data_IF_766161086213
#
_entry.id   IF_766161086213
#
_cell.length_a   1.000
_cell.length_b   1.000
_cell.length_c   1.000
_cell.angle_alpha   90.00
_cell.angle_beta   90.00
_cell.angle_gamma   90.00
#
_symmetry.space_group_name_H-M   'P 1'
#
loop_
_entity.id
_entity.type
_entity.pdbx_description
1 polymer ?
#
# COMPACT_ATOMS: atom_id res chain seq x y z
N UNK A 1 -9.88 43.68 -12.03
CA UNK A 1 -10.30 42.44 -12.81
C UNK A 1 -8.49 42.08 -12.75
N UNK A 2 -7.87 41.20 -12.88
CA UNK A 2 -6.94 40.57 -13.94
C UNK A 2 -6.98 38.83 -13.61
N UNK A 3 -7.26 38.10 -14.47
CA UNK A 3 -6.59 37.38 -14.87
C UNK A 3 -5.91 36.18 -14.48
N UNK A 4 -7.11 35.33 -14.00
CA UNK A 4 -6.75 33.73 -13.75
C UNK A 4 -6.43 32.63 -14.76
N UNK A 5 -4.84 32.33 -15.03
CA UNK A 5 -3.86 31.41 -15.84
C UNK A 5 -4.78 30.11 -15.71
N UNK A 6 -5.26 29.66 -16.83
CA UNK A 6 -5.89 28.15 -16.73
C UNK A 6 -4.68 28.01 -16.95
N UNK A 7 -4.24 26.61 -16.07
CA UNK A 7 -3.17 25.76 -16.29
C UNK A 7 -4.32 24.62 -16.72
N UNK A 8 -3.92 23.77 -17.68
CA UNK A 8 -4.53 22.50 -18.68
C UNK A 8 -4.45 21.80 -17.25
N UNK A 9 -5.52 21.25 -17.09
CA UNK A 9 -5.53 20.23 -16.13
C UNK A 9 -5.44 19.14 -17.10
N UNK A 10 -4.10 17.91 -17.42
CA UNK A 10 -3.76 16.81 -17.53
C UNK A 10 -5.16 15.74 -17.24
N UNK A 11 -5.38 16.05 -18.88
CA UNK A 11 -6.15 14.54 -19.13
C UNK A 11 -5.93 13.59 -18.68
N UNK A 12 -6.70 12.72 -17.71
CA UNK A 12 -6.17 11.90 -17.54
C UNK A 12 -6.27 10.82 -18.25
N UNK A 13 -5.68 10.08 -18.60
CA UNK A 13 -5.81 9.08 -19.72
C UNK A 13 -6.57 7.82 -18.51
N UNK A 14 -7.31 7.00 -19.59
CA UNK A 14 -8.31 6.25 -18.27
C UNK A 14 -7.61 5.03 -19.03
N UNK A 15 -6.75 4.49 -18.11
CA UNK A 15 -6.33 3.28 -18.03
C UNK A 15 -7.23 2.82 -16.71
N UNK A 16 -7.45 1.96 -16.53
CA UNK A 16 -8.47 1.11 -15.55
C UNK A 16 -7.31 0.63 -14.77
N UNK A 17 -6.03 1.30 -14.17
CA UNK A 17 -5.21 1.29 -13.29
C UNK A 17 -5.96 0.77 -11.22
N UNK A 18 -5.50 -0.55 -11.25
CA UNK A 18 -5.90 -0.92 -9.86
C UNK A 18 -4.96 -0.49 -8.72
N UNK A 19 -5.31 0.78 -8.11
CA UNK A 19 -4.71 1.44 -7.14
C UNK A 19 -4.01 0.82 -5.86
N UNK A 20 -3.33 0.44 -5.58
CA UNK A 20 -2.97 -0.29 -3.83
C UNK A 20 -2.39 1.02 -3.36
N UNK A 21 -3.38 0.85 -2.16
CA UNK A 21 -3.28 2.03 -0.91
C UNK A 21 -2.86 1.35 0.13
N UNK A 22 -1.79 1.68 0.77
CA UNK A 22 -0.96 1.37 2.06
C UNK A 22 -0.79 2.25 2.79
N UNK A 23 -1.58 1.71 4.60
CA UNK A 23 -1.40 2.80 5.39
C UNK A 23 -0.83 2.25 6.91
N UNK A 24 -0.60 3.27 7.51
CA UNK A 24 0.64 2.77 8.62
C UNK A 24 -0.39 3.47 10.15
N UNK A 25 -0.29 3.03 10.47
CA UNK A 25 -1.04 3.74 12.23
C UNK A 25 0.32 3.09 13.39
N UNK A 26 0.26 4.24 14.25
CA UNK A 26 1.01 4.34 15.11
C UNK A 26 -0.06 3.83 16.41
N UNK A 27 0.11 2.97 16.88
CA UNK A 27 -0.73 2.03 18.48
C UNK A 27 -0.24 2.51 19.68
N UNK A 28 -0.48 2.78 20.65
CA UNK A 28 0.37 3.15 22.09
C UNK A 28 -0.54 2.29 23.10
N UNK A 29 -0.01 2.01 24.43
CA UNK A 29 -0.54 0.86 24.98
C UNK A 29 -1.78 1.70 25.80
N UNK A 30 -2.03 1.03 26.16
CA UNK A 30 -3.16 1.92 27.25
C UNK A 30 -2.81 3.04 28.39
N UNK A 31 -1.50 2.57 28.87
CA UNK A 31 -0.76 2.73 29.93
C UNK A 31 0.34 4.46 29.48
N UNK A 32 0.89 3.84 28.48
CA UNK A 32 1.42 5.18 27.39
C UNK A 32 0.34 6.21 26.90
N UNK A 33 -0.66 5.91 26.45
CA UNK A 33 -1.74 7.02 26.33
C UNK A 33 -2.27 8.06 27.11
N UNK A 34 -2.58 6.92 28.31
CA UNK A 34 -3.21 7.62 29.70
C UNK A 34 -1.67 8.89 29.89
N UNK A 35 -1.12 8.13 30.26
CA UNK A 35 0.23 9.05 30.12
C UNK A 35 0.72 10.38 29.66
N UNK A 36 0.52 10.29 28.42
CA UNK A 36 0.77 11.01 26.96
C UNK A 36 -0.44 12.24 27.47
N UNK A 37 -1.66 11.30 27.80
CA UNK A 37 -2.84 12.67 27.71
C UNK A 37 -2.58 13.27 29.22
N UNK A 38 -2.01 12.57 30.14
CA UNK A 38 -1.64 13.26 31.38
C UNK A 38 -0.29 14.62 31.10
N UNK A 39 0.47 14.16 30.36
CA UNK A 39 1.29 15.21 29.90
C UNK A 39 1.15 16.40 29.44
N UNK A 40 0.05 16.04 28.09
CA UNK A 40 -0.44 16.89 27.43
C UNK A 40 -1.13 18.15 28.17
N UNK A 41 -1.62 17.66 29.15
CA UNK A 41 -2.74 18.29 29.98
C UNK A 41 -1.80 19.64 31.25
N UNK A 42 -0.71 18.46 31.17
CA UNK A 42 0.58 19.63 32.19
C UNK A 42 0.86 20.24 31.61
N UNK A 43 1.09 20.26 30.18
CA UNK A 43 1.82 21.46 29.34
C UNK A 43 1.13 22.37 29.18
N UNK A 44 -0.52 22.34 29.21
CA UNK A 44 -1.75 23.03 29.24
C UNK A 44 -1.76 24.23 30.28
N UNK A 45 -1.51 23.20 31.28
CA UNK A 45 -1.97 23.95 32.60
C UNK A 45 0.00 25.00 32.41
N UNK A 46 0.99 24.55 32.52
CA UNK A 46 2.43 25.00 32.91
C UNK A 46 2.52 26.37 31.79
N UNK A 47 1.52 25.88 30.13
CA UNK A 47 1.42 27.45 29.29
C UNK A 47 0.53 28.38 29.80
N UNK A 48 -0.54 28.25 31.05
CA UNK A 48 -1.59 28.97 31.51
C UNK A 48 -0.68 29.76 32.59
N UNK A 49 -0.27 28.61 33.39
CA UNK A 49 0.70 29.30 34.45
C UNK A 49 1.70 30.69 33.83
N UNK A 50 2.55 29.94 33.00
CA UNK A 50 3.25 30.68 32.75
C UNK A 50 2.65 32.20 32.09
N UNK A 51 1.61 31.99 31.05
CA UNK A 51 0.86 33.18 30.25
C UNK A 51 0.30 34.47 31.59
N UNK A 52 -0.54 33.57 32.27
CA UNK A 52 -1.06 34.57 33.23
C UNK A 52 -0.64 34.41 34.71
N UNK A 53 0.11 33.98 35.37
CA UNK A 53 0.52 33.98 36.75
C UNK A 53 2.40 34.36 36.82
N UNK A 54 2.61 34.43 35.83
CA UNK A 54 4.04 34.17 36.55
C UNK A 54 4.74 35.62 36.89
N UNK A 55 3.90 36.68 36.36
CA UNK A 55 4.24 38.02 37.36
C UNK A 55 4.08 38.08 38.33
N UNK A 56 2.68 37.90 38.91
CA UNK A 56 2.16 37.64 39.98
C UNK A 56 3.21 36.83 40.86
N UNK A 57 3.33 35.20 40.43
CA UNK A 57 4.36 34.54 41.24
C UNK A 57 5.80 35.02 41.76
N UNK A 58 6.18 35.82 40.76
CA UNK A 58 7.70 36.66 40.54
C UNK A 58 7.81 38.14 40.88
N UNK A 59 8.05 38.39 41.75
CA UNK A 59 8.58 39.61 41.85
C UNK A 59 9.80 40.31 41.21
N UNK A 60 9.65 40.72 39.66
CA UNK A 60 10.46 41.01 38.55
C UNK A 60 11.20 42.27 38.89
N UNK A 61 10.25 42.97 39.98
CA UNK A 61 11.46 44.37 40.23
C UNK A 61 12.19 43.98 41.32
N UNK A 62 12.21 42.79 41.89
CA UNK A 62 13.93 42.32 42.62
C UNK A 62 14.72 41.39 42.21
N UNK A 63 15.94 41.66 42.47
CA UNK A 63 17.07 40.82 42.42
C UNK A 63 16.65 39.25 42.73
N UNK A 64 15.73 38.99 43.49
CA UNK A 64 15.42 37.21 44.10
C UNK A 64 14.20 36.38 43.11
N UNK A 65 13.16 38.02 43.04
CA UNK A 65 12.01 37.19 41.83
C UNK A 65 12.50 37.34 40.88
N UNK A 66 13.41 38.06 40.22
CA UNK A 66 14.08 37.58 38.88
C UNK A 66 14.71 36.68 38.71
N UNK A 67 15.91 35.65 39.71
CA UNK A 67 16.57 34.71 39.73
C UNK A 67 14.81 33.61 39.84
N UNK A 68 14.43 33.67 40.77
CA UNK A 68 13.26 32.72 40.98
C UNK A 68 12.26 32.67 39.46
N UNK A 69 12.16 33.38 39.03
CA UNK A 69 11.41 33.57 37.37
C UNK A 69 12.32 32.99 36.61
N UNK A 70 13.54 33.66 36.75
CA UNK A 70 14.11 32.84 35.51
C UNK A 70 14.74 31.21 35.53
N UNK A 71 14.85 30.84 37.09
CA UNK A 71 15.01 29.38 37.31
C UNK A 71 13.78 28.49 37.09
N UNK A 72 12.59 29.20 37.28
CA UNK A 72 11.08 28.48 37.19
C UNK A 72 11.01 28.60 35.10
N UNK A 73 11.44 29.53 34.71
CA UNK A 73 11.41 29.37 33.41
C UNK A 73 12.23 28.60 32.50
N UNK A 74 14.06 27.92 33.25
CA UNK A 74 14.74 26.98 33.01
C UNK A 74 13.99 25.42 32.86
N UNK A 75 13.18 25.71 34.21
CA UNK A 75 12.50 24.00 34.73
C UNK A 75 10.95 24.18 33.55
N UNK A 76 10.65 25.11 33.13
CA UNK A 76 9.75 24.63 32.25
C UNK A 76 10.26 24.43 30.82
N UNK A 77 11.08 25.18 30.23
CA UNK A 77 11.21 24.86 29.19
C UNK A 77 12.01 23.80 29.32
N UNK A 78 12.46 23.19 30.15
CA UNK A 78 13.11 22.15 29.99
C UNK A 78 12.20 20.55 29.85
N UNK A 79 11.19 20.97 30.63
CA UNK A 79 9.89 19.84 30.14
C UNK A 79 9.42 19.98 29.39
N UNK A 80 9.16 21.68 28.50
CA UNK A 80 8.96 21.13 27.09
C UNK A 80 9.38 20.82 26.41
N UNK A 81 11.02 20.47 26.07
CA UNK A 81 12.22 19.64 25.20
C UNK A 81 11.77 18.61 25.39
N UNK A 82 11.19 17.73 26.81
CA UNK A 82 11.43 16.73 26.68
C UNK A 82 9.88 16.07 26.12
N UNK A 83 9.20 16.65 26.06
CA UNK A 83 8.13 16.17 25.26
C UNK A 83 8.20 16.39 23.87
N UNK A 84 8.97 17.51 23.36
CA UNK A 84 8.77 17.68 21.77
C UNK A 84 10.02 16.41 21.48
N UNK A 85 10.90 16.37 22.05
CA UNK A 85 11.85 15.16 21.23
C UNK A 85 11.07 13.83 21.63
N UNK A 86 10.17 13.63 22.87
CA UNK A 86 9.25 12.35 22.85
C UNK A 86 8.73 12.26 21.13
N UNK A 87 7.37 13.51 20.54
CA UNK A 87 7.37 13.68 19.70
C UNK A 87 8.22 13.54 18.70
N UNK A 88 8.80 13.75 18.55
CA UNK A 88 10.58 13.81 17.39
C UNK A 88 10.69 12.68 17.25
N UNK A 89 10.73 11.70 18.13
CA UNK A 89 11.14 10.36 17.65
C UNK A 89 10.03 9.45 17.66
N UNK A 90 8.61 10.28 17.87
CA UNK A 90 7.37 9.57 17.08
C UNK A 90 7.45 9.70 15.60
N UNK A 91 7.53 11.14 15.26
CA UNK A 91 7.71 11.48 14.00
C UNK A 91 8.87 10.78 13.21
N UNK A 92 10.38 10.82 14.02
CA UNK A 92 11.35 9.92 13.24
C UNK A 92 10.58 8.28 12.96
N UNK A 93 10.45 7.83 14.10
CA UNK A 93 9.88 6.29 14.09
C UNK A 93 8.81 5.76 12.81
N UNK A 94 7.69 6.92 12.47
CA UNK A 94 7.06 6.97 11.86
C UNK A 94 7.74 6.88 10.02
N UNK A 95 8.42 8.07 10.15
CA UNK A 95 8.56 8.36 8.44
C UNK A 95 10.03 7.55 8.21
N UNK A 96 10.71 6.44 9.55
CA UNK A 96 11.55 5.35 9.22
C UNK A 96 10.51 4.06 8.69
N UNK A 97 9.57 3.59 9.29
CA UNK A 97 8.57 2.70 9.03
C UNK A 97 8.13 3.10 7.39
N UNK A 98 8.36 4.12 7.57
CA UNK A 98 7.34 4.73 5.98
C UNK A 98 8.71 4.30 4.61
N UNK A 99 9.90 4.66 5.16
CA UNK A 99 11.00 4.67 3.92
C UNK A 99 11.23 2.72 3.78
N UNK A 100 11.21 2.46 5.08
CA UNK A 100 11.22 0.98 5.34
C UNK A 100 9.83 0.06 4.43
N UNK A 101 8.77 0.41 4.82
CA UNK A 101 7.71 -0.32 3.91
C UNK A 101 7.67 0.78 2.06
N UNK A 102 7.96 1.69 2.12
CA UNK A 102 8.59 1.85 0.04
C UNK A 102 9.57 1.00 -0.32
N UNK A 103 10.49 1.09 0.51
CA UNK A 103 11.75 -0.14 -0.45
C UNK A 103 11.09 -1.61 -0.29
N UNK A 104 10.44 -2.18 0.55
CA UNK A 104 9.38 -3.47 0.23
C UNK A 104 8.86 -3.20 -0.86
N UNK A 105 7.57 -2.14 -0.85
CA UNK A 105 6.86 -2.16 -2.46
C UNK A 105 7.24 -2.19 -3.67
N UNK A 106 8.78 -1.14 -3.79
CA UNK A 106 9.51 -0.96 -4.87
C UNK A 106 10.31 -2.60 -4.85
N UNK A 107 10.58 -3.35 -4.07
CA UNK A 107 10.88 -4.70 -4.84
C UNK A 107 10.88 -5.40 -5.51
N UNK A 108 11.54 -5.98 -6.21
CA UNK A 108 10.77 -6.97 -6.98
C UNK A 108 10.76 -8.24 -6.59
N UNK A 109 10.58 -8.54 -5.57
CA UNK A 109 10.28 -9.80 -4.84
C UNK A 109 8.17 -9.23 -4.40
N UNK A 110 8.27 -8.06 -4.01
CA UNK A 110 6.83 -7.81 -3.65
C UNK A 110 6.07 -7.45 -5.45
N UNK A 111 6.81 -6.93 -6.02
CA UNK A 111 6.03 -7.40 -7.25
C UNK A 111 5.72 -8.80 -7.88
N UNK A 112 6.79 -9.62 -7.55
CA UNK A 112 6.55 -11.25 -7.95
C UNK A 112 5.28 -11.24 -7.60
N UNK A 113 5.28 -11.91 -5.62
CA UNK A 113 4.70 -11.73 -5.07
C UNK A 113 2.66 -11.07 -5.62
N UNK A 114 2.41 -9.65 -5.79
CA UNK A 114 1.31 -9.43 -5.57
C UNK A 114 0.77 -9.27 -7.03
N UNK A 115 2.14 -8.86 -8.30
CA UNK A 115 1.43 -8.92 -9.72
C UNK A 115 1.39 -10.66 -10.37
N UNK A 116 2.65 -11.38 -9.45
CA UNK A 116 2.76 -12.65 -10.53
C UNK A 116 1.89 -13.75 -9.42
N UNK A 117 1.64 -13.17 -8.04
CA UNK A 117 1.80 -14.13 -7.50
C UNK A 117 2.71 -15.18 -7.10
N UNK A 118 3.72 -15.28 -7.30
CA UNK A 118 4.78 -15.89 -6.86
C UNK A 118 5.60 -15.42 -5.62
N UNK A 119 5.63 -16.79 -4.82
CA UNK A 119 6.14 -16.51 -3.52
C UNK A 119 7.58 -16.34 -3.33
N UNK A 120 8.05 -15.73 -1.75
CA UNK A 120 9.59 -15.97 -2.05
C UNK A 120 10.26 -17.24 -1.96
N UNK A 121 9.79 -18.11 -1.56
CA UNK A 121 10.03 -20.06 -2.30
C UNK A 121 9.86 -20.33 -3.52
N UNK A 122 9.66 -19.40 -4.56
CA UNK A 122 9.55 -19.62 -6.06
C UNK A 122 7.71 -20.64 -6.02
N UNK A 123 7.11 -20.64 -5.11
CA UNK A 123 5.84 -21.31 -5.40
C UNK A 123 4.95 -20.31 -6.16
N UNK A 124 4.22 -20.65 -6.79
CA UNK A 124 2.90 -19.85 -7.45
C UNK A 124 1.86 -19.89 -6.99
N UNK A 125 0.57 -18.83 -6.52
CA UNK A 125 -0.33 -19.05 -6.48
C UNK A 125 -1.21 -18.88 -7.31
N UNK A 126 -1.25 -19.90 -8.02
CA UNK A 126 -2.17 -19.88 -9.45
C UNK A 126 -3.14 -18.98 -9.17
N UNK A 127 -4.41 -19.61 -8.29
CA UNK A 127 -5.43 -18.69 -8.18
C UNK A 127 -5.96 -17.31 -8.49
N UNK A 128 -4.72 -16.57 -7.55
CA UNK A 128 -4.61 -14.89 -7.37
C UNK A 128 -3.00 -14.32 -9.02
N UNK A 129 -2.66 -15.57 -9.58
CA UNK A 129 -1.24 -15.31 -10.18
C UNK A 129 -1.99 -14.31 -11.49
N UNK A 130 -1.20 -13.60 -12.15
CA UNK A 130 -1.46 -12.45 -12.86
C UNK A 130 -1.46 -13.00 -14.17
N UNK A 131 -0.72 -13.84 -14.90
CA UNK A 131 -1.09 -14.95 -15.61
C UNK A 131 -2.39 -15.77 -15.86
N UNK A 132 -2.76 -16.54 -14.85
CA UNK A 132 -4.23 -16.78 -14.87
C UNK A 132 -5.71 -15.68 -14.97
N UNK A 133 -5.28 -14.61 -14.36
CA UNK A 133 -5.84 -13.43 -14.31
C UNK A 133 -6.22 -12.98 -15.77
N UNK A 134 -4.98 -12.93 -16.21
CA UNK A 134 -5.08 -12.48 -18.06
C UNK A 134 -6.06 -13.74 -18.53
N UNK A 135 -5.75 -14.63 -18.40
CA UNK A 135 -5.78 -16.11 -19.03
C UNK A 135 -7.61 -15.80 -18.80
N UNK A 136 -8.26 -15.71 -17.71
CA UNK A 136 -9.59 -15.45 -17.34
C UNK A 136 -10.08 -13.95 -18.24
N UNK A 137 -9.50 -13.15 -18.72
CA UNK A 137 -9.33 -11.48 -19.10
C UNK A 137 -9.58 -12.04 -20.48
N UNK A 138 -8.47 -12.36 -21.00
CA UNK A 138 -8.56 -13.16 -22.28
C UNK A 138 -9.80 -14.24 -22.82
N UNK A 139 -10.26 -14.83 -21.96
CA UNK A 139 -11.47 -15.80 -21.77
C UNK A 139 -12.31 -15.07 -21.81
N UNK A 140 -13.10 -13.86 -21.39
CA UNK A 140 -13.62 -12.90 -21.54
C UNK A 140 -14.34 -12.33 -22.58
N UNK A 141 -13.41 -12.21 -23.29
CA UNK A 141 -13.19 -10.81 -24.47
C UNK A 141 -13.52 -12.51 -25.78
N UNK A 142 -12.67 -13.24 -25.96
CA UNK A 142 -12.57 -14.06 -26.75
C UNK A 142 -13.26 -15.10 -26.95
N UNK A 143 -13.75 -15.56 -25.81
CA UNK A 143 -15.29 -16.56 -25.53
C UNK A 143 -15.91 -17.34 -26.92
N UNK A 144 -15.85 -18.13 -27.89
CA UNK A 144 -17.00 -18.87 -28.39
C UNK A 144 -17.57 -19.80 -28.26
N UNK A 145 -18.89 -19.70 -28.01
CA UNK A 145 -19.65 -20.84 -26.96
C UNK A 145 -19.13 -21.12 -25.52
N UNK A 146 -18.47 -20.34 -25.09
CA UNK A 146 -17.46 -20.70 -23.67
C UNK A 146 -15.74 -21.25 -23.73
N UNK A 147 -15.85 -21.39 -25.19
CA UNK A 147 -14.17 -21.25 -25.36
C UNK A 147 -13.58 -20.65 -25.72
N UNK A 148 -11.97 -20.46 -25.49
CA UNK A 148 -11.16 -20.06 -25.92
C UNK A 148 -9.94 -20.51 -26.40
N UNK A 149 -9.25 -20.44 -28.14
CA UNK A 149 -8.58 -21.05 -28.17
C UNK A 149 -7.33 -20.23 -27.17
N UNK A 150 -6.26 -21.39 -27.13
CA UNK A 150 -4.91 -21.16 -26.29
C UNK A 150 -4.40 -20.01 -27.25
N UNK A 151 -4.41 -20.41 -28.80
CA UNK A 151 -3.25 -19.20 -29.44
C UNK A 151 -3.55 -18.01 -29.24
N UNK A 152 -4.99 -17.81 -29.64
CA UNK A 152 -5.46 -16.29 -29.90
C UNK A 152 -5.43 -15.82 -28.34
N UNK A 153 -5.96 -16.71 -27.15
CA UNK A 153 -5.46 -15.80 -25.93
C UNK A 153 -4.15 -15.62 -25.60
N UNK A 154 -3.35 -16.21 -26.35
CA UNK A 154 -1.70 -15.87 -26.45
C UNK A 154 -1.04 -14.92 -27.27
N UNK A 155 -1.64 -14.40 -28.22
CA UNK A 155 -1.70 -13.29 -28.85
C UNK A 155 -2.21 -12.29 -27.98
N UNK A 156 -3.53 -11.90 -27.76
CA UNK A 156 -4.08 -11.06 -26.92
C UNK A 156 -3.59 -10.71 -26.01
N UNK A 157 -2.81 -11.81 -24.74
CA UNK A 157 -2.42 -11.42 -23.62
C UNK A 157 -0.88 -10.70 -24.24
N UNK A 158 -0.09 -11.17 -25.08
CA UNK A 158 1.27 -10.71 -25.04
C UNK A 158 1.22 -9.45 -26.21
N UNK A 159 -0.52 -8.50 -26.48
CA UNK A 159 -0.20 -7.55 -26.81
C UNK A 159 -0.95 -6.90 -25.51
N UNK A 160 -1.72 -6.96 -24.24
CA UNK A 160 -2.03 -6.14 -23.55
C UNK A 160 -1.36 -6.25 -22.34
N UNK A 161 -1.19 -7.38 -22.20
CA UNK A 161 0.02 -7.75 -20.81
C UNK A 161 1.15 -8.60 -21.25
N UNK A 162 2.34 -7.96 -21.88
CA UNK A 162 3.35 -8.10 -22.08
C UNK A 162 4.21 -8.91 -21.08
N UNK A 163 4.08 -8.13 -20.02
CA UNK A 163 5.18 -9.06 -19.03
C UNK A 163 4.17 -10.40 -18.40
N UNK A 164 3.21 -10.84 -18.68
CA UNK A 164 2.46 -11.74 -18.41
C UNK A 164 3.12 -12.78 -19.64
N UNK A 165 4.38 -13.61 -19.10
CA UNK A 165 4.65 -14.80 -20.02
C UNK A 165 5.10 -15.92 -18.95
N UNK A 166 4.92 -17.41 -19.91
CA UNK A 166 4.86 -18.61 -19.51
C UNK A 166 5.96 -18.72 -18.59
N UNK A 167 7.33 -18.42 -19.24
CA UNK A 167 8.42 -18.58 -18.62
C UNK A 167 9.01 -17.99 -17.32
N UNK A 168 7.84 -16.84 -16.84
CA UNK A 168 8.03 -16.21 -15.32
C UNK A 168 7.24 -16.80 -14.46
N UNK A 169 6.98 -18.35 -14.63
CA UNK A 169 6.36 -19.33 -14.20
C UNK A 169 6.64 -20.73 -14.29
N UNK A 170 7.64 -20.50 -14.57
CA UNK A 170 8.34 -21.64 -15.23
C UNK A 170 7.67 -22.83 -15.91
N UNK A 171 6.56 -22.05 -16.90
CA UNK A 171 5.99 -22.94 -17.84
C UNK A 171 6.56 -22.67 -19.31
N UNK A 172 6.68 -24.13 -20.07
CA UNK A 172 7.58 -23.93 -21.09
C UNK A 172 6.01 -23.57 -22.54
N UNK A 173 5.01 -23.58 -22.12
CA UNK A 173 4.18 -22.85 -22.98
C UNK A 173 2.60 -22.50 -22.44
N UNK A 174 1.51 -21.38 -22.97
CA UNK A 174 0.90 -20.96 -22.63
C UNK A 174 -0.46 -21.98 -22.06
N UNK A 175 -0.30 -23.66 -23.19
CA UNK A 175 -0.99 -25.40 -22.74
C UNK A 175 0.00 -25.53 -21.61
N UNK A 176 0.87 -25.59 -21.12
CA UNK A 176 1.22 -26.09 -19.44
C UNK A 176 0.68 -24.78 -18.41
N UNK A 177 1.07 -23.55 -19.14
CA UNK A 177 0.15 -22.49 -17.65
C UNK A 177 -1.26 -22.96 -17.51
N UNK A 178 -1.72 -23.29 -18.64
CA UNK A 178 -3.91 -23.44 -17.97
C UNK A 178 -3.57 -24.58 -17.67
N UNK A 179 -2.59 -26.10 -17.95
CA UNK A 179 -2.97 -27.22 -17.37
C UNK A 179 -2.35 -27.41 -15.72
N UNK A 180 -1.24 -26.62 -15.70
CA UNK A 180 -0.50 -26.19 -14.32
C UNK A 180 -1.57 -25.37 -13.18
N UNK A 181 -2.22 -24.42 -13.57
CA UNK A 181 -2.93 -23.54 -13.10
C UNK A 181 -4.03 -24.41 -12.21
N UNK A 182 -4.29 -25.23 -13.08
CA UNK A 182 -5.77 -26.47 -12.29
C UNK A 182 -6.83 -25.55 -12.50
N UNK A 183 -6.85 -23.83 -12.96
CA UNK A 183 -8.23 -22.82 -12.58
C UNK A 183 -8.78 -22.98 -14.20
N UNK A 184 -8.52 -23.41 -15.52
CA UNK A 184 -9.18 -23.48 -16.63
C UNK A 184 -9.56 -25.75 -16.86
N UNK A 185 -10.38 -25.58 -17.53
CA UNK A 185 -10.57 -26.66 -18.24
C UNK A 185 -10.24 -26.92 -19.45
N UNK A 186 -9.25 -27.73 -20.33
CA UNK A 186 -8.72 -28.07 -21.47
C UNK A 186 -9.12 -29.11 -22.35
N UNK A 187 -9.57 -28.88 -23.43
CA UNK A 187 -9.69 -29.81 -24.49
C UNK A 187 -9.77 -29.28 -25.95
N UNK A 188 -8.81 -30.30 -26.77
CA UNK A 188 -8.90 -30.21 -27.98
C UNK A 188 -9.77 -30.36 -28.67
N UNK A 189 -10.11 -29.55 -29.85
CA UNK A 189 -10.77 -30.01 -30.89
C UNK A 189 -10.55 -29.76 -32.16
N UNK A 190 -10.85 -30.58 -33.44
CA UNK A 190 -10.92 -30.42 -34.80
C UNK A 190 -11.28 -29.15 -35.82
N UNK A 191 -10.23 -28.33 -35.90
CA UNK A 191 -10.62 -27.20 -37.06
C UNK A 191 -10.08 -27.29 -38.47
N UNK A 192 -10.62 -27.47 -39.40
CA UNK A 192 -10.20 -27.79 -40.74
C UNK A 192 -8.68 -28.93 -40.51
N UNK A 193 -9.19 -30.01 -39.86
CA UNK A 193 -7.69 -31.12 -39.73
C UNK A 193 -7.16 -30.79 -38.84
N UNK A 194 -6.66 -30.11 -38.22
CA UNK A 194 -5.69 -29.48 -36.81
C UNK A 194 -6.39 -29.61 -35.88
N UNK A 195 -5.78 -30.41 -34.94
CA UNK A 195 -6.16 -30.32 -33.35
C UNK A 195 -6.00 -28.80 -32.71
N UNK A 196 -6.69 -28.36 -32.20
CA UNK A 196 -6.87 -27.12 -31.55
C UNK A 196 -7.06 -27.11 -30.49
N UNK A 197 -5.86 -26.90 -29.19
CA UNK A 197 -6.20 -26.25 -28.20
C UNK A 197 -7.18 -25.31 -27.74
N UNK A 198 -8.47 -25.73 -27.01
CA UNK A 198 -9.03 -24.87 -26.08
C UNK A 198 -9.49 -24.70 -24.72
N UNK A 199 -9.68 -23.46 -24.22
CA UNK A 199 -10.07 -23.68 -22.85
C UNK A 199 -10.97 -22.87 -22.53
N UNK A 200 -11.60 -23.31 -20.89
CA UNK A 200 -12.83 -22.52 -20.37
C UNK A 200 -12.81 -22.11 -18.92
N UNK A 201 -12.89 -21.19 -18.35
CA UNK A 201 -12.93 -21.29 -16.88
C UNK A 201 -13.91 -21.96 -16.00
N UNK A 202 -13.23 -23.02 -14.97
CA UNK A 202 -13.63 -23.92 -14.45
C UNK A 202 -14.97 -22.91 -13.81
N UNK A 203 -16.07 -23.37 -13.59
CA UNK A 203 -17.30 -22.95 -12.54
C UNK A 203 -16.60 -23.77 -11.31
N UNK A 204 -16.37 -22.50 -10.44
CA UNK A 204 -16.81 -23.55 -8.89
C UNK A 204 -17.68 -23.09 -8.93
N UNK A 205 -18.46 -23.76 -8.09
CA UNK A 205 -20.09 -22.90 -7.52
C UNK A 205 -19.70 -21.96 -6.51
N UNK A 206 -20.16 -20.92 -6.75
CA UNK A 206 -20.18 -19.98 -5.57
C UNK A 206 -20.48 -20.82 -4.46
N UNK A 207 -19.67 -20.82 -3.43
CA UNK A 207 -20.46 -21.31 -2.24
C UNK A 207 -20.70 -19.89 -1.83
N UNK A 208 -22.40 -20.48 -1.50
CA UNK A 208 -23.41 -19.43 -0.60
C UNK A 208 -22.43 -19.13 0.71
N UNK A 209 -22.27 -18.26 0.98
CA UNK A 209 -21.70 -17.49 1.98
C UNK A 209 -22.67 -18.75 3.25
#
# INVERSE_FOLDING_TARGET
VPNEVDTPIPTSTDTSDGHISIGSRLQLSYADFARTENDLRELVLLRNNLVHHFIDQHDIGTLNGCRGGRDALIEAYTRIDQHFEELRAWAKGMHDARRALAEVVQSDAFHELVVNGIRPDGTVFWPGAGIVRALREAASELAVDGWTTVEEAASWITERHPEQQPANYGCSSWRHVVHESRSFELRYFEVGGRRVARYRGNERPANPC
#
